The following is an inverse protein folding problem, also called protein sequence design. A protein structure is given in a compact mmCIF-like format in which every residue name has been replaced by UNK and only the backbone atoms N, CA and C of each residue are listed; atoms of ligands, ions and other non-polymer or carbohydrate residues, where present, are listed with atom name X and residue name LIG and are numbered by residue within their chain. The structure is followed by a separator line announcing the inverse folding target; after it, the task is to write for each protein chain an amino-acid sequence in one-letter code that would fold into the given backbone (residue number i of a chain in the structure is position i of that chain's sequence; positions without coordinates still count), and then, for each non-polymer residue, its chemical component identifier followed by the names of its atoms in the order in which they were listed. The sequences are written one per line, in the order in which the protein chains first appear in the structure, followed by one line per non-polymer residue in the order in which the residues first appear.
data_IF_847251571444
#
_entry.id   IF_847251571444
#
_cell.length_a   1.000
_cell.length_b   1.000
_cell.length_c   1.000
_cell.angle_alpha   90.00
_cell.angle_beta   90.00
_cell.angle_gamma   90.00
#
_symmetry.space_group_name_H-M   'P 1'
#
loop_
_entity.id
_entity.type
_entity.pdbx_description
1 polymer ?
#
# COMPACT_ATOMS: atom_id res chain seq x y z
N UNK A 1 -29.63 -36.50 -57.80
CA UNK A 1 -29.99 -34.99 -57.31
C UNK A 1 -29.22 -35.19 -55.99
N UNK A 2 -27.96 -34.26 -55.96
CA UNK A 2 -26.97 -34.08 -54.72
C UNK A 2 -27.29 -33.57 -53.35
N UNK A 3 -27.07 -34.08 -52.49
CA UNK A 3 -27.89 -33.65 -50.95
C UNK A 3 -26.61 -33.58 -50.14
N UNK A 4 -25.78 -32.45 -51.08
CA UNK A 4 -24.29 -31.96 -50.61
C UNK A 4 -24.53 -31.22 -49.47
N UNK A 5 -25.53 -30.11 -49.60
CA UNK A 5 -25.63 -28.72 -49.39
C UNK A 5 -26.07 -28.80 -47.59
N UNK A 6 -26.44 -30.17 -47.00
CA UNK A 6 -27.02 -30.07 -45.83
C UNK A 6 -25.60 -30.36 -44.20
N UNK A 7 -24.55 -30.62 -44.96
CA UNK A 7 -23.67 -31.04 -44.31
C UNK A 7 -22.78 -29.96 -44.43
N UNK A 8 -22.37 -29.41 -44.85
CA UNK A 8 -21.66 -27.81 -45.06
C UNK A 8 -22.47 -26.61 -44.07
N UNK A 9 -23.75 -26.40 -44.28
CA UNK A 9 -24.33 -25.92 -43.17
C UNK A 9 -24.28 -26.51 -41.97
N UNK A 10 -24.30 -27.48 -41.46
CA UNK A 10 -24.30 -28.26 -40.09
C UNK A 10 -22.84 -27.91 -39.31
N UNK A 11 -21.83 -28.20 -40.07
CA UNK A 11 -20.72 -28.26 -39.69
C UNK A 11 -20.10 -26.51 -39.29
N UNK A 12 -20.52 -25.71 -40.00
CA UNK A 12 -20.19 -24.00 -39.78
C UNK A 12 -20.78 -24.11 -38.70
N UNK A 13 -22.26 -24.36 -38.10
CA UNK A 13 -23.13 -24.29 -37.17
C UNK A 13 -22.15 -24.88 -35.79
N UNK A 14 -21.34 -25.86 -35.96
CA UNK A 14 -20.93 -26.72 -34.69
C UNK A 14 -19.61 -26.16 -34.55
N UNK A 15 -18.69 -25.23 -35.42
CA UNK A 15 -17.30 -24.47 -35.18
C UNK A 15 -18.18 -23.12 -34.71
N UNK A 16 -19.00 -22.82 -34.88
CA UNK A 16 -19.64 -21.36 -34.19
C UNK A 16 -19.77 -21.65 -32.80
N UNK A 17 -20.50 -22.36 -32.75
CA UNK A 17 -20.80 -22.82 -31.54
C UNK A 17 -19.42 -23.35 -30.33
N UNK A 18 -18.41 -24.31 -31.06
CA UNK A 18 -17.52 -24.14 -30.31
C UNK A 18 -16.57 -22.84 -30.18
N UNK A 19 -16.34 -22.20 -31.43
CA UNK A 19 -15.44 -20.64 -30.85
C UNK A 19 -16.40 -19.74 -29.77
N UNK A 20 -17.80 -20.02 -29.99
CA UNK A 20 -18.89 -19.35 -28.79
C UNK A 20 -17.99 -19.47 -27.18
N UNK A 21 -18.12 -20.93 -26.70
CA UNK A 21 -17.48 -21.36 -26.20
C UNK A 21 -15.79 -21.33 -25.63
N UNK A 22 -15.01 -21.18 -26.34
CA UNK A 22 -13.76 -20.71 -26.51
C UNK A 22 -13.58 -19.45 -25.64
N UNK A 23 -14.46 -18.49 -26.54
CA UNK A 23 -14.62 -16.83 -26.43
C UNK A 23 -14.87 -16.53 -24.73
N UNK A 24 -15.89 -17.35 -24.32
CA UNK A 24 -16.34 -17.18 -23.04
C UNK A 24 -15.31 -17.74 -22.06
N UNK A 25 -15.05 -18.76 -22.38
CA UNK A 25 -14.13 -19.58 -21.14
C UNK A 25 -12.88 -18.49 -21.49
N UNK A 26 -12.14 -18.46 -22.49
CA UNK A 26 -11.18 -17.28 -22.24
C UNK A 26 -11.16 -15.72 -21.73
N UNK A 27 -12.36 -15.32 -22.07
CA UNK A 27 -12.43 -13.88 -20.85
C UNK A 27 -12.59 -14.33 -19.52
N UNK A 28 -13.59 -15.45 -19.26
CA UNK A 28 -13.28 -15.95 -18.09
C UNK A 28 -12.14 -15.80 -17.21
N UNK A 29 -11.55 -16.71 -18.23
CA UNK A 29 -10.12 -17.29 -17.45
C UNK A 29 -9.13 -16.18 -17.35
N UNK A 30 -9.39 -14.97 -18.65
CA UNK A 30 -8.34 -13.92 -17.87
C UNK A 30 -8.66 -13.16 -17.23
N UNK A 31 -10.12 -12.59 -16.76
CA UNK A 31 -11.16 -12.17 -15.82
C UNK A 31 -10.34 -12.79 -13.96
N UNK A 32 -10.44 -13.89 -14.47
CA UNK A 32 -9.58 -15.26 -12.96
C UNK A 32 -8.61 -14.82 -12.54
N UNK A 33 -7.66 -14.44 -13.69
CA UNK A 33 -5.58 -14.64 -13.68
C UNK A 33 -6.01 -13.19 -13.34
N UNK A 34 -6.54 -11.81 -13.85
CA UNK A 34 -6.36 -10.44 -13.44
C UNK A 34 -6.19 -10.03 -11.71
N UNK A 35 -7.66 -10.58 -11.35
CA UNK A 35 -7.94 -10.82 -10.21
C UNK A 35 -6.95 -11.62 -9.10
N UNK A 36 -6.83 -12.97 -9.33
CA UNK A 36 -5.81 -13.72 -8.60
C UNK A 36 -4.33 -12.80 -8.53
N UNK A 37 -3.55 -12.27 -9.81
CA UNK A 37 -2.35 -11.38 -10.07
C UNK A 37 -2.73 -10.02 -8.51
N UNK A 38 -3.82 -9.88 -8.60
CA UNK A 38 -4.14 -7.96 -8.19
C UNK A 38 -4.08 -8.73 -6.17
N UNK A 39 -4.27 -10.11 -5.80
CA UNK A 39 -4.50 -10.41 -4.83
C UNK A 39 -3.31 -11.07 -4.50
N UNK A 40 -2.25 -11.15 -5.39
CA UNK A 40 -0.87 -11.85 -5.07
C UNK A 40 0.05 -10.57 -4.16
N UNK A 41 -0.03 -9.40 -5.44
CA UNK A 41 0.36 -8.18 -5.53
C UNK A 41 -0.10 -7.77 -4.24
N UNK A 42 -1.15 -7.32 -3.73
CA UNK A 42 -1.30 -6.78 -2.80
C UNK A 42 -1.01 -7.61 -1.28
N UNK A 43 -1.06 -8.91 -1.27
CA UNK A 43 -0.21 -9.81 -0.40
C UNK A 43 0.64 -9.08 0.03
N UNK A 44 2.03 -9.22 -1.30
CA UNK A 44 3.19 -9.20 -1.38
C UNK A 44 3.34 -7.89 -0.40
N UNK A 45 3.02 -6.69 -0.90
CA UNK A 45 2.90 -5.44 -0.49
C UNK A 45 2.36 -5.51 1.38
N UNK A 46 1.55 -6.67 1.55
CA UNK A 46 0.97 -6.32 2.92
C UNK A 46 2.42 -6.83 3.50
N UNK A 47 2.53 -8.05 3.28
CA UNK A 47 4.24 -8.64 4.13
C UNK A 47 5.38 -7.92 4.13
N UNK A 48 5.50 -7.43 2.93
CA UNK A 48 6.43 -6.45 3.03
C UNK A 48 6.62 -4.86 4.44
N UNK A 49 5.24 -4.70 3.76
CA UNK A 49 5.04 -3.36 5.24
C UNK A 49 5.37 -4.31 6.66
N UNK A 50 4.74 -5.58 6.99
CA UNK A 50 5.16 -5.94 7.80
C UNK A 50 6.10 -6.50 8.52
N UNK A 51 7.05 -6.56 7.74
CA UNK A 51 8.64 -7.11 7.74
C UNK A 51 9.42 -5.45 7.71
N UNK A 52 8.73 -4.46 7.39
CA UNK A 52 9.41 -3.54 7.62
C UNK A 52 9.37 -2.60 9.15
N UNK A 53 7.93 -3.00 9.27
CA UNK A 53 7.15 -2.37 10.67
C UNK A 53 7.51 -3.31 11.80
N UNK A 54 7.99 -4.38 11.60
CA UNK A 54 8.75 -5.25 12.70
C UNK A 54 10.73 -5.05 13.04
N UNK A 55 11.04 -4.86 11.60
CA UNK A 55 12.30 -4.27 11.81
C UNK A 55 11.84 -2.68 12.81
N UNK A 56 11.32 -1.75 12.52
CA UNK A 56 11.39 -0.36 12.69
C UNK A 56 10.94 -0.65 14.09
N UNK A 57 10.27 -1.36 14.71
CA UNK A 57 10.05 -1.33 15.88
C UNK A 57 11.29 -2.10 17.08
N UNK A 58 11.80 -3.43 16.24
CA UNK A 58 13.22 -3.78 16.85
C UNK A 58 13.96 -3.06 16.92
N UNK A 59 14.39 -2.00 15.98
CA UNK A 59 15.17 -1.07 16.51
C UNK A 59 15.38 0.27 16.80
N UNK A 60 13.68 0.90 17.15
CA UNK A 60 12.94 1.84 17.95
C UNK A 60 13.76 1.87 19.79
N UNK A 61 13.90 0.89 20.36
CA UNK A 61 14.85 1.19 21.30
C UNK A 61 16.15 1.60 21.32
N UNK A 62 16.91 1.33 20.52
CA UNK A 62 18.53 1.51 20.43
C UNK A 62 18.22 2.96 19.63
N UNK A 63 17.02 3.83 18.97
CA UNK A 63 17.53 5.09 18.40
C UNK A 63 17.79 5.99 19.30
N UNK A 64 17.45 6.36 20.63
CA UNK A 64 17.11 7.18 21.63
C UNK A 64 18.84 7.73 21.48
N UNK A 65 19.79 7.23 21.49
CA UNK A 65 21.07 7.30 21.19
C UNK A 65 21.42 8.20 20.09
N UNK A 66 20.82 8.09 18.54
CA UNK A 66 20.89 9.35 17.44
C UNK A 66 20.18 10.51 17.19
N UNK A 67 19.71 10.85 18.64
CA UNK A 67 19.45 12.17 18.73
C UNK A 67 19.81 13.07 18.01
N UNK A 68 20.10 13.36 17.30
CA UNK A 68 21.18 14.44 16.17
C UNK A 68 20.86 15.57 15.99
N UNK A 69 18.88 15.59 16.24
CA UNK A 69 18.22 16.92 15.73
C UNK A 69 17.83 17.18 14.18
N UNK A 70 18.22 16.38 12.85
CA UNK A 70 18.31 16.04 11.96
C UNK A 70 17.49 14.76 11.46
N UNK A 71 16.81 14.73 10.08
CA UNK A 71 16.11 13.40 10.09
C UNK A 71 16.76 12.33 9.53
N UNK A 72 17.41 11.41 10.22
CA UNK A 72 18.17 10.41 9.24
C UNK A 72 17.61 9.54 8.84
N UNK A 73 17.98 8.46 7.33
CA UNK A 73 17.11 7.60 7.04
C UNK A 73 17.34 6.01 7.09
N UNK A 74 16.42 5.39 7.49
CA UNK A 74 17.07 4.18 8.31
C UNK A 74 16.55 2.74 7.37
N UNK A 75 16.45 3.39 6.28
CA UNK A 75 16.28 2.28 4.95
C UNK A 75 17.82 1.39 4.68
N UNK A 76 18.53 2.36 4.81
CA UNK A 76 19.85 1.63 4.19
C UNK A 76 20.19 0.65 5.69
N UNK A 77 19.87 0.95 6.68
CA UNK A 77 19.74 0.34 7.61
C UNK A 77 19.36 -1.01 7.64
N UNK A 78 17.64 -0.76 7.35
CA UNK A 78 17.02 -2.19 7.02
C UNK A 78 17.62 -2.82 6.10
N UNK A 79 18.33 -2.44 4.62
CA UNK A 79 18.66 -2.84 3.31
C UNK A 79 20.29 -3.87 4.58
N UNK A 80 20.59 -3.38 4.69
CA UNK A 80 21.92 -3.77 5.30
C UNK A 80 22.04 -5.17 5.99
N UNK A 81 20.84 -5.17 7.12
CA UNK A 81 20.33 -5.97 8.11
C UNK A 81 20.16 -7.25 7.03
N UNK A 82 19.75 -7.49 5.79
CA UNK A 82 19.98 -8.47 5.17
C UNK A 82 17.84 -9.01 4.52
N UNK A 83 17.16 -7.56 5.37
CA UNK A 83 16.01 -7.53 5.54
C UNK A 83 14.99 -6.73 4.05
N UNK A 84 15.30 -7.05 3.15
CA UNK A 84 14.74 -6.30 1.63
C UNK A 84 13.56 -7.27 2.12
N UNK A 85 12.51 -6.26 1.83
CA UNK A 85 10.70 -6.91 1.58
C UNK A 85 10.84 -7.71 0.14
N UNK A 86 10.10 -9.10 -0.06
CA UNK A 86 10.02 -9.53 -1.31
C UNK A 86 9.28 -8.13 -2.44
N UNK A 87 9.19 -8.90 -3.70
CA UNK A 87 9.09 -7.54 -4.06
C UNK A 87 8.80 -6.35 -4.56
N UNK A 88 10.18 -5.68 -3.28
CA UNK A 88 10.77 -4.27 -3.21
C UNK A 88 12.38 -4.75 -3.77
N UNK A 89 12.90 -3.26 -4.48
CA UNK A 89 14.16 -3.35 -4.35
C UNK A 89 14.73 -2.02 -4.20
N UNK A 90 16.07 -2.18 -3.21
CA UNK A 90 16.77 -0.87 -3.38
C UNK A 90 17.16 0.03 -3.92
N UNK A 91 16.99 1.28 -3.64
CA UNK A 91 17.41 2.27 -5.03
C UNK A 91 17.46 3.83 -4.14
N UNK A 92 18.39 4.67 -4.29
CA UNK A 92 18.69 5.79 -3.85
C UNK A 92 17.39 5.97 -2.85
N UNK A 93 18.12 5.31 -1.53
CA UNK A 93 17.26 5.80 -0.23
C UNK A 93 15.81 5.16 0.06
N UNK A 94 15.54 4.53 -1.28
CA UNK A 94 13.58 3.83 -1.14
C UNK A 94 13.96 2.43 -1.23
N UNK A 95 13.17 1.89 -0.47
CA UNK A 95 12.66 0.72 -1.26
C UNK A 95 11.36 0.62 -2.41
N UNK A 96 11.70 0.28 -3.68
CA UNK A 96 11.05 0.80 -4.58
C UNK A 96 10.26 -0.70 -4.88
N UNK A 97 9.10 -0.65 -5.38
CA UNK A 97 8.08 -1.96 -6.11
C UNK A 97 7.80 -1.26 -7.33
N UNK A 98 8.04 -2.54 -8.92
CA UNK A 98 7.81 -2.49 -9.66
C UNK A 98 6.51 -1.34 -10.29
N UNK A 99 5.49 -1.62 -9.30
CA UNK A 99 4.07 -0.76 -9.73
C UNK A 99 4.09 0.44 -9.29
N UNK A 100 5.33 0.98 -8.98
CA UNK A 100 6.07 2.68 -8.49
C UNK A 100 5.83 3.31 -7.35
N UNK A 101 5.55 2.25 -5.98
CA UNK A 101 5.46 2.42 -4.75
C UNK A 101 7.05 3.02 -4.65
N UNK A 102 7.27 3.69 -3.40
CA UNK A 102 8.65 3.55 -2.92
C UNK A 102 8.30 4.02 -1.04
N UNK A 103 8.89 3.03 -0.53
CA UNK A 103 8.50 2.98 1.27
C UNK A 103 10.17 3.80 1.38
N UNK A 104 10.22 4.39 2.51
CA UNK A 104 11.23 5.22 3.25
C UNK A 104 10.89 5.24 4.70
N UNK A 105 12.11 4.12 5.47
CA UNK A 105 12.07 4.58 6.82
C UNK A 105 13.19 5.70 7.16
N UNK A 106 12.35 6.70 8.18
CA UNK A 106 12.74 8.00 8.81
C UNK A 106 12.92 7.99 10.48
N UNK A 107 13.73 8.47 10.79
CA UNK A 107 13.94 8.55 12.48
C UNK A 107 14.28 10.25 12.19
N UNK A 108 13.46 11.36 12.77
CA UNK A 108 14.14 12.45 13.23
C UNK A 108 12.83 13.32 13.96
N UNK A 109 13.37 14.55 14.62
CA UNK A 109 12.42 15.25 14.97
C UNK A 109 10.72 15.86 14.86
N UNK A 110 10.38 15.54 14.88
CA UNK A 110 8.46 15.79 14.52
C UNK A 110 8.42 17.16 15.98
N UNK A 111 8.37 18.19 15.15
CA UNK A 111 7.73 19.82 15.77
C UNK A 111 6.59 19.45 15.59
N UNK A 112 5.64 20.07 16.73
CA UNK A 112 3.98 20.35 16.40
C UNK A 112 3.65 21.56 17.39
N UNK A 113 2.43 22.20 17.34
CA UNK A 113 2.09 23.06 18.75
C UNK A 113 0.70 22.33 18.84
N UNK A 114 0.78 22.35 20.41
CA UNK A 114 -0.22 21.96 21.40
C UNK A 114 -1.42 22.43 21.12
N UNK A 115 -2.25 22.55 21.78
CA UNK A 115 -3.89 23.53 21.83
C UNK A 115 -3.73 24.27 22.66
N UNK A 116 -2.37 24.32 23.71
CA UNK A 116 -2.34 25.32 24.34
C UNK A 116 -1.71 26.34 23.56
N UNK A 117 -0.81 26.18 22.23
CA UNK A 117 0.18 27.02 21.73
C UNK A 117 1.55 26.69 21.92
N UNK A 118 1.79 25.79 22.89
CA UNK A 118 3.12 25.82 23.03
C UNK A 118 4.03 24.77 22.37
N UNK A 119 5.06 25.13 21.53
CA UNK A 119 5.34 24.63 21.11
C UNK A 119 6.04 22.68 21.35
N UNK A 120 5.75 21.56 20.77
CA UNK A 120 6.17 20.25 21.01
C UNK A 120 7.16 19.49 19.65
N UNK A 121 7.96 19.06 20.50
CA UNK A 121 8.85 18.58 19.53
C UNK A 121 9.31 17.17 20.31
N UNK A 122 9.42 15.84 19.01
CA UNK A 122 9.33 14.79 19.80
C UNK A 122 10.19 14.06 18.52
N UNK A 123 11.37 12.79 18.97
CA UNK A 123 11.77 12.19 17.39
C UNK A 123 10.71 10.97 17.72
N UNK A 124 10.38 10.58 16.38
CA UNK A 124 9.05 9.99 15.78
C UNK A 124 10.15 8.77 15.21
N UNK A 125 9.73 7.72 14.95
CA UNK A 125 10.17 6.88 13.64
C UNK A 125 9.00 6.69 13.10
N UNK A 126 9.48 7.07 11.55
CA UNK A 126 8.08 6.99 10.76
C UNK A 126 8.52 6.01 9.31
N UNK A 127 7.41 5.64 8.87
CA UNK A 127 7.21 4.61 7.91
C UNK A 127 6.68 4.85 6.91
N UNK A 128 7.21 6.11 5.62
CA UNK A 128 6.81 6.51 4.57
C UNK A 128 7.21 5.81 3.58
N UNK A 129 5.58 6.20 3.08
CA UNK A 129 5.19 5.26 1.81
C UNK A 129 4.60 6.16 0.76
N UNK A 130 5.07 6.70 -0.44
CA UNK A 130 5.35 7.26 -1.18
C UNK A 130 4.58 6.45 -2.61
N UNK A 131 3.94 7.06 -3.57
CA UNK A 131 3.60 7.17 -4.63
C UNK A 131 2.82 7.85 -5.86
N UNK A 132 3.01 7.99 -6.75
CA UNK A 132 2.80 8.85 -7.87
C UNK A 132 1.36 8.53 -8.61
N UNK A 133 0.66 9.70 -8.90
CA UNK A 133 -0.75 9.15 -8.91
C UNK A 133 -0.74 10.25 -10.52
N UNK A 134 -0.23 9.17 -11.35
CA UNK A 134 0.18 9.52 -12.96
C UNK A 134 -1.43 9.26 -13.86
N UNK A 135 -2.21 8.51 -13.32
CA UNK A 135 -3.17 8.12 -14.19
C UNK A 135 -4.46 7.53 -13.44
N UNK A 136 -5.74 7.44 -14.53
CA UNK A 136 -6.90 7.36 -14.24
C UNK A 136 -7.06 5.80 -13.94
N UNK A 137 -5.76 4.76 -13.68
CA UNK A 137 -5.86 3.38 -13.18
C UNK A 137 -6.10 3.30 -11.68
N UNK A 138 -5.67 4.70 -11.02
CA UNK A 138 -5.03 5.05 -9.48
C UNK A 138 -6.11 4.91 -8.67
N UNK A 139 -7.18 5.05 -8.79
CA UNK A 139 -8.74 5.61 -8.08
C UNK A 139 -8.72 4.14 -7.26
N UNK A 140 -8.83 3.21 -8.35
CA UNK A 140 -9.47 2.29 -7.24
C UNK A 140 -8.09 1.50 -6.53
N UNK A 141 -6.77 1.59 -7.67
CA UNK A 141 -5.47 1.19 -6.63
C UNK A 141 -5.25 1.63 -5.43
N UNK A 142 -5.17 3.54 -5.18
CA UNK A 142 -5.36 3.77 -4.46
C UNK A 142 -6.03 3.56 -2.95
N UNK A 143 -7.18 3.10 -3.27
CA UNK A 143 -7.96 2.61 -1.89
C UNK A 143 -7.90 1.21 -1.79
N UNK A 144 -7.42 0.03 -2.52
CA UNK A 144 -6.80 -0.86 -2.08
C UNK A 144 -5.65 -0.64 -1.40
N UNK A 145 -4.37 0.07 -1.86
CA UNK A 145 -3.32 0.19 -1.35
C UNK A 145 -3.44 0.71 0.11
N UNK A 146 -4.35 2.23 0.19
CA UNK A 146 -4.68 2.58 1.66
C UNK A 146 -5.22 1.16 2.72
N UNK A 147 -6.13 0.45 2.24
CA UNK A 147 -6.35 -1.02 2.57
C UNK A 147 -5.71 -2.06 3.54
N UNK A 148 -4.61 -2.29 2.05
CA UNK A 148 -3.70 -2.93 2.41
C UNK A 148 -2.43 -2.78 3.45
N UNK A 149 -2.32 -1.14 3.30
CA UNK A 149 -1.49 -0.52 4.52
C UNK A 149 -1.90 -0.48 5.86
N UNK A 150 -3.24 0.13 6.08
CA UNK A 150 -4.16 0.14 7.34
C UNK A 150 -4.37 -1.63 7.48
N UNK A 151 -4.48 -2.31 6.86
CA UNK A 151 -4.62 -3.82 7.71
C UNK A 151 -3.57 -4.23 8.01
N UNK A 152 -1.79 -3.88 7.50
CA UNK A 152 -1.04 -4.33 7.74
C UNK A 152 -0.43 -3.72 8.94
N UNK A 153 -0.98 -2.65 9.08
CA UNK A 153 -0.29 -2.19 10.22
C UNK A 153 -1.27 -2.61 11.88
N UNK A 154 -2.48 -2.93 11.63
CA UNK A 154 -3.34 -2.91 12.60
C UNK A 154 -3.15 -3.94 13.76
N UNK A 155 -2.25 -5.13 13.38
CA UNK A 155 -1.56 -6.04 14.79
C UNK A 155 -0.59 -5.00 15.33
N UNK A 156 -0.08 -4.24 15.20
CA UNK A 156 0.71 -3.05 15.45
C UNK A 156 0.03 -2.18 16.14
N UNK A 157 -0.88 -1.88 16.81
CA UNK A 157 -2.02 -0.84 16.91
C UNK A 157 -1.49 -0.37 17.97
N UNK A 158 -0.70 -0.68 18.70
CA UNK A 158 0.08 -0.91 20.52
C UNK A 158 1.11 0.21 20.27
N UNK A 159 1.88 -0.36 18.79
CA UNK A 159 3.12 0.62 19.05
C UNK A 159 3.31 1.72 18.00
N UNK A 160 1.75 1.97 17.28
CA UNK A 160 1.56 2.96 16.14
C UNK A 160 0.96 4.52 16.87
N UNK A 161 1.65 5.33 16.81
CA UNK A 161 0.95 6.28 17.37
C UNK A 161 -0.02 7.44 16.43
N UNK A 162 -0.11 6.76 15.19
CA UNK A 162 -0.66 7.40 14.34
C UNK A 162 -0.32 7.42 12.83
N UNK A 163 -1.63 6.89 11.92
CA UNK A 163 -1.84 6.67 10.92
C UNK A 163 -2.20 8.13 9.77
N UNK A 164 -0.97 8.85 9.35
CA UNK A 164 -1.49 10.17 8.46
C UNK A 164 -1.54 10.03 6.87
N UNK A 165 -2.57 10.61 6.16
CA UNK A 165 -2.29 10.54 4.81
C UNK A 165 -2.20 12.02 4.18
N UNK A 166 -1.06 12.02 3.48
CA UNK A 166 -1.22 13.62 2.54
C UNK A 166 -1.32 13.67 0.87
N UNK A 167 -1.90 13.79 0.33
CA UNK A 167 -2.40 14.62 -0.77
C UNK A 167 -1.40 15.86 -1.01
N UNK A 168 -0.79 16.17 -1.78
CA UNK A 168 -0.18 17.33 -2.31
C UNK A 168 -1.71 18.15 -2.54
N UNK A 169 -1.33 19.39 -1.88
CA UNK A 169 -2.48 20.54 -1.74
C UNK A 169 -3.55 20.47 -0.57
N UNK A 170 -4.03 19.32 -0.09
CA UNK A 170 -4.91 18.65 1.01
C UNK A 170 -3.89 19.16 2.69
N UNK A 171 -4.99 19.96 3.34
CA UNK A 171 -4.67 19.81 4.92
C UNK A 171 -4.45 18.34 5.54
N UNK A 172 -3.34 17.82 5.94
CA UNK A 172 -2.98 17.05 6.71
C UNK A 172 -4.60 16.16 7.50
N UNK A 173 -4.78 15.06 7.22
CA UNK A 173 -5.66 14.16 8.10
C UNK A 173 -5.09 13.48 8.91
N UNK A 174 -5.16 13.37 10.33
CA UNK A 174 -5.11 11.83 10.60
C UNK A 174 -5.83 11.11 10.45
N UNK A 175 -5.66 9.54 9.79
CA UNK A 175 -6.59 8.97 9.41
C UNK A 175 -6.80 7.78 10.30
N UNK A 176 -5.87 7.48 11.62
CA UNK A 176 -6.20 6.87 13.01
C UNK A 176 -4.88 7.26 13.92
N UNK A 177 -5.24 7.29 15.27
CA UNK A 177 -4.55 7.12 15.78
C UNK A 177 -4.33 5.28 16.54
N UNK A 178 -3.11 5.19 17.04
CA UNK A 178 -3.20 3.61 17.66
C UNK A 178 -4.18 2.59 18.33
N UNK A 179 -4.84 3.66 19.04
CA UNK A 179 -5.88 3.07 19.92
C UNK A 179 -7.01 2.73 19.61
N UNK A 180 -7.41 3.92 18.06
CA UNK A 180 -8.77 3.67 17.04
C UNK A 180 -8.08 2.57 16.25
N UNK A 181 -7.00 2.39 16.04
CA UNK A 181 -6.74 1.39 14.89
C UNK A 181 -7.00 0.05 15.32
N UNK A 182 -6.64 -0.53 16.25
CA UNK A 182 -7.15 -1.64 16.92
C UNK A 182 -8.56 -2.43 16.98
N UNK A 183 -9.13 -1.54 16.64
CA UNK A 183 -10.70 -1.67 16.97
C UNK A 183 -11.70 -1.48 15.67
N UNK A 184 -11.07 -1.20 14.32
CA UNK A 184 -11.34 -0.79 13.06
C UNK A 184 -11.96 -2.05 12.45
N UNK A 185 -12.89 -2.08 11.85
CA UNK A 185 -13.48 -3.29 11.05
C UNK A 185 -12.80 -2.62 9.95
N UNK A 186 -13.26 -3.80 9.15
CA UNK A 186 -12.92 -4.03 7.44
C UNK A 186 -13.46 -2.77 6.66
N UNK A 187 -15.01 -3.19 7.12
CA UNK A 187 -15.86 -2.31 6.57
C UNK A 187 -15.71 -0.44 6.71
N UNK A 188 -14.93 0.19 7.82
CA UNK A 188 -14.72 0.84 8.40
C UNK A 188 -13.42 1.65 7.47
N UNK A 189 -12.09 0.87 7.51
CA UNK A 189 -11.11 0.82 7.04
C UNK A 189 -11.53 1.46 5.53
N UNK A 190 -12.08 0.24 4.59
CA UNK A 190 -12.44 1.08 3.54
C UNK A 190 -13.81 1.83 3.02
N UNK A 191 -14.17 2.41 4.22
CA UNK A 191 -15.00 3.51 4.18
C UNK A 191 -14.27 4.47 4.23
N UNK A 192 -13.29 5.09 5.01
CA UNK A 192 -11.99 5.78 5.73
C UNK A 192 -11.02 6.04 3.89
N UNK A 193 -10.79 4.61 3.48
CA UNK A 193 -9.97 4.52 2.53
C UNK A 193 -10.53 5.26 0.98
N UNK A 194 -11.71 4.96 1.06
CA UNK A 194 -12.61 5.67 -0.41
C UNK A 194 -12.72 7.47 0.01
N UNK A 195 -13.02 8.13 1.33
CA UNK A 195 -12.54 9.59 1.29
C UNK A 195 -11.31 10.04 0.91
N UNK A 196 -10.60 9.01 0.54
CA UNK A 196 -9.31 9.84 -0.12
C UNK A 196 -9.15 10.14 -1.49
N UNK A 197 -10.04 9.72 -1.99
CA UNK A 197 -10.27 9.13 -3.63
C UNK A 197 -10.41 10.42 -4.29
N UNK A 198 -10.05 11.76 -4.00
CA UNK A 198 -10.80 13.14 -4.66
C UNK A 198 -9.92 14.16 -5.06
N UNK A 199 -8.33 13.88 -5.36
CA UNK A 199 -7.61 14.53 -5.89
C UNK A 199 -6.08 14.05 -6.47
N UNK A 200 -5.52 14.66 -7.74
CA UNK A 200 -4.26 14.05 -8.59
C UNK A 200 -3.40 14.63 -8.07
N UNK A 201 -1.75 13.58 -7.71
CA UNK A 201 -0.91 14.21 -7.22
C UNK A 201 -0.05 13.59 -6.46
N UNK A 202 0.73 13.61 -5.69
CA UNK A 202 2.21 12.41 -5.14
C UNK A 202 1.23 12.30 -3.96
N UNK A 203 0.85 11.58 -3.71
CA UNK A 203 -0.10 10.97 -2.16
C UNK A 203 1.59 10.09 -1.57
N UNK A 204 1.06 10.75 0.27
CA UNK A 204 2.08 9.98 1.07
C UNK A 204 1.53 9.60 1.98
N UNK A 205 1.43 8.14 2.58
CA UNK A 205 0.81 7.37 4.03
C UNK A 205 2.20 7.65 4.44
N UNK A 206 2.20 8.07 5.86
CA UNK A 206 2.86 7.68 6.91
C UNK A 206 2.53 7.25 7.90
N UNK A 207 2.75 6.36 8.38
CA UNK A 207 2.78 5.43 10.00
C UNK A 207 3.72 6.07 10.79
N UNK A 208 3.85 6.50 12.04
CA UNK A 208 4.28 6.65 12.70
C UNK A 208 4.21 6.24 14.00
N UNK A 209 5.52 5.88 14.65
CA UNK A 209 5.57 4.85 15.66
C UNK A 209 4.97 5.84 17.18
N UNK A 210 5.06 5.07 18.06
CA UNK A 210 4.80 5.56 19.29
C UNK A 210 6.41 6.23 19.98
N UNK A 211 6.15 7.56 20.27
CA UNK A 211 7.59 7.67 21.01
C UNK A 211 8.37 6.47 21.84
N UNK A 212 9.72 6.57 22.88
CA UNK A 212 10.11 5.71 23.42
C UNK A 212 9.48 6.39 25.04
#
# INVERSE_FOLDING_TARGET
MNNNNTEKGRSMIEMLGVLAIITVLSVSGLAGYSKAMQMYKANILRDGIIEILHFAISVKENLHILQTGEVTNLTSALVASGNIPAGMSYNNEYLTTKDGLSAQLVYGLKKWNREDGSAAQEYILNLRLYFKQNSVLLSLSTINFCENVITAAQPFGKEIASITFWISDVKNSALYTGKSLENTTPAEIKSKCRSLQTKEGTALLAISLNPF
#
